data_IF_347679079117
#
_entry.id   IF_347679079117
#
_cell.length_a   1.000
_cell.length_b   1.000
_cell.length_c   1.000
_cell.angle_alpha   90.00
_cell.angle_beta   90.00
_cell.angle_gamma   90.00
#
_symmetry.space_group_name_H-M   'P 1'
#
loop_
_entity.id
_entity.type
_entity.pdbx_description
1 polymer ?
#
# COMPACT_ATOMS: atom_id res chain seq x y z
N UNK A 1 19.48 31.94 8.07
CA UNK A 1 18.37 31.55 7.76
C UNK A 1 17.97 30.17 8.12
N UNK A 2 18.08 29.45 9.11
CA UNK A 2 18.05 27.97 9.76
C UNK A 2 16.79 27.53 9.11
N UNK A 3 17.28 26.10 8.92
CA UNK A 3 16.10 24.68 8.36
C UNK A 3 15.97 24.16 9.67
N UNK A 4 14.85 24.49 10.82
CA UNK A 4 14.35 23.61 12.02
C UNK A 4 13.56 22.00 11.57
N UNK A 5 13.88 21.40 11.36
CA UNK A 5 13.38 19.74 11.70
C UNK A 5 11.87 19.93 12.61
N UNK A 6 11.50 19.17 11.56
CA UNK A 6 9.79 18.27 12.07
C UNK A 6 10.14 17.04 12.83
N UNK A 7 10.21 16.90 14.16
CA UNK A 7 10.21 15.04 14.83
C UNK A 7 9.55 15.19 15.57
N UNK A 8 9.05 13.81 15.80
CA UNK A 8 8.10 13.47 17.07
C UNK A 8 6.98 14.53 17.79
N UNK A 9 5.99 14.08 17.45
CA UNK A 9 4.85 13.87 19.01
C UNK A 9 3.75 12.91 18.45
N UNK A 10 3.32 12.18 18.86
CA UNK A 10 1.99 10.89 18.61
C UNK A 10 2.26 10.35 19.99
N UNK A 11 1.51 11.24 21.25
CA UNK A 11 1.03 10.48 22.35
C UNK A 11 -0.22 10.17 22.46
N UNK A 12 -0.59 9.08 21.96
CA UNK A 12 -2.11 8.31 22.64
C UNK A 12 -2.57 8.42 23.75
N UNK A 13 -4.04 9.11 23.84
CA UNK A 13 -4.48 9.31 25.01
C UNK A 13 -5.56 8.62 25.05
N UNK A 14 -5.43 7.10 25.63
CA UNK A 14 -6.76 5.88 25.80
C UNK A 14 -7.32 6.78 27.20
N UNK A 15 -8.53 6.56 27.03
CA UNK A 15 -9.89 6.64 27.68
C UNK A 15 -11.01 6.13 27.30
N UNK A 16 -10.98 4.84 27.98
CA UNK A 16 -11.89 4.08 27.83
C UNK A 16 -13.40 4.45 28.44
N UNK A 17 -14.88 3.33 27.82
CA UNK A 17 -15.84 3.63 28.34
C UNK A 17 -16.52 2.36 27.66
N UNK A 18 -16.85 1.41 28.35
CA UNK A 18 -17.65 0.26 27.88
C UNK A 18 -18.94 0.85 27.73
N UNK A 19 -19.60 0.26 27.27
CA UNK A 19 -21.21 0.15 27.32
C UNK A 19 -21.59 -1.29 26.65
N UNK A 20 -22.21 -2.48 27.00
CA UNK A 20 -22.55 -3.69 26.11
C UNK A 20 -24.08 -3.32 25.58
N UNK A 21 -24.21 -3.36 24.54
CA UNK A 21 -25.45 -3.83 24.37
C UNK A 21 -25.74 -5.23 23.58
N UNK A 22 -26.16 -6.35 23.03
CA UNK A 22 -26.34 -6.90 22.34
C UNK A 22 -27.98 -6.92 22.19
N UNK A 23 -28.44 -6.96 20.67
CA UNK A 23 -29.59 -8.07 19.92
C UNK A 23 -29.52 -8.29 18.71
N UNK A 24 -29.99 -9.17 18.37
CA UNK A 24 -30.62 -9.68 17.16
C UNK A 24 -31.54 -8.51 16.44
N UNK A 25 -31.63 -9.45 15.02
CA UNK A 25 -32.56 -9.74 15.06
C UNK A 25 -32.27 -10.49 12.99
N UNK A 26 -33.18 -11.72 12.81
CA UNK A 26 -33.35 -12.26 11.48
C UNK A 26 -33.81 -11.38 9.99
N UNK A 27 -33.55 -11.77 9.36
CA UNK A 27 -34.43 -11.60 7.79
C UNK A 27 -34.04 -12.68 7.01
N UNK A 28 -34.39 -13.79 6.61
CA UNK A 28 -34.76 -15.08 5.45
C UNK A 28 -35.45 -14.47 4.53
N UNK A 29 -34.44 -14.51 3.34
CA UNK A 29 -35.42 -15.41 1.78
C UNK A 29 -34.92 -15.70 1.25
N UNK A 30 -35.39 -17.09 1.16
CA UNK A 30 -35.28 -18.35 0.36
C UNK A 30 -36.22 -18.09 -0.99
N UNK A 31 -34.89 -18.24 -2.25
CA UNK A 31 -35.83 -19.43 -3.48
C UNK A 31 -34.54 -19.42 -4.31
N UNK A 32 -35.22 -21.19 -4.03
CA UNK A 32 -34.12 -22.21 -4.67
C UNK A 32 -35.60 -23.31 -5.97
N UNK A 33 -34.56 -23.72 -6.66
CA UNK A 33 -35.36 -24.51 -8.02
C UNK A 33 -35.38 -23.57 -9.29
N UNK A 34 -35.31 -24.23 -10.55
CA UNK A 34 -34.52 -25.56 -10.83
C UNK A 34 -34.30 -25.04 -12.62
N UNK A 35 -33.94 -26.08 -13.42
CA UNK A 35 -32.67 -27.20 -13.29
C UNK A 35 -31.57 -26.98 -14.55
N UNK A 36 -30.77 -28.30 -14.22
CA UNK A 36 -30.22 -28.36 -15.67
C UNK A 36 -28.77 -28.70 -15.93
N UNK A 37 -28.25 -30.07 -15.81
CA UNK A 37 -27.35 -31.02 -16.30
C UNK A 37 -27.51 -31.54 -17.74
N UNK A 38 -26.63 -31.53 -18.62
CA UNK A 38 -25.97 -33.18 -18.71
C UNK A 38 -24.30 -32.84 -19.43
N UNK A 39 -24.25 -34.05 -18.44
CA UNK A 39 -22.61 -34.71 -19.25
C UNK A 39 -21.40 -34.31 -19.51
N UNK A 40 -20.55 -34.94 -19.22
CA UNK A 40 -19.14 -35.22 -19.80
C UNK A 40 -19.03 -35.92 -21.14
N UNK A 41 -17.92 -35.59 -22.13
CA UNK A 41 -17.00 -36.66 -22.88
C UNK A 41 -15.77 -36.43 -22.58
N UNK A 42 -15.38 -37.63 -22.94
CA UNK A 42 -13.62 -37.32 -22.94
C UNK A 42 -13.32 -38.10 -24.56
N UNK A 43 -12.51 -37.55 -24.97
CA UNK A 43 -11.57 -37.98 -26.27
C UNK A 43 -10.30 -37.43 -25.49
N UNK A 44 -9.51 -38.62 -25.54
CA UNK A 44 -8.20 -38.94 -25.87
C UNK A 44 -8.07 -38.98 -27.03
N UNK A 45 -6.57 -38.55 -27.83
CA UNK A 45 -5.72 -39.25 -29.13
C UNK A 45 -4.46 -39.33 -28.94
N UNK A 46 -3.65 -39.87 -28.86
CA UNK A 46 -2.28 -40.11 -28.87
C UNK A 46 -2.08 -40.29 -30.54
N UNK A 47 -1.32 -39.34 -31.03
CA UNK A 47 -0.08 -40.17 -31.72
C UNK A 47 1.50 -39.49 -32.32
N UNK A 48 2.28 -40.22 -32.51
CA UNK A 48 3.67 -39.97 -32.63
C UNK A 48 3.78 -40.08 -34.08
N UNK A 49 5.25 -39.52 -34.34
CA UNK A 49 6.16 -39.27 -35.66
C UNK A 49 5.88 -38.27 -36.46
N UNK A 50 7.17 -37.65 -37.49
CA UNK A 50 8.46 -38.38 -37.37
C UNK A 50 9.01 -37.16 -37.57
N UNK A 51 10.70 -37.05 -37.81
CA UNK A 51 11.63 -36.32 -37.96
C UNK A 51 11.59 -35.66 -39.36
N UNK A 52 12.50 -34.88 -39.48
CA UNK A 52 13.30 -34.22 -40.84
C UNK A 52 14.58 -33.64 -41.09
N UNK A 53 15.42 -33.95 -40.85
CA UNK A 53 16.27 -33.20 -41.08
C UNK A 53 16.87 -32.61 -42.29
N UNK A 54 17.22 -31.71 -42.10
CA UNK A 54 17.92 -31.02 -43.70
C UNK A 54 19.22 -30.05 -43.44
N UNK A 55 20.22 -30.28 -43.77
CA UNK A 55 21.81 -29.88 -44.00
C UNK A 55 21.67 -28.79 -45.02
N UNK A 56 22.41 -27.66 -44.89
CA UNK A 56 23.36 -26.89 -45.64
C UNK A 56 24.56 -26.45 -45.25
N UNK A 57 25.50 -27.24 -45.78
CA UNK A 57 26.70 -26.43 -45.73
C UNK A 57 26.85 -25.29 -46.86
N UNK A 58 27.72 -24.83 -47.14
CA UNK A 58 29.33 -24.16 -46.78
C UNK A 58 29.72 -22.88 -47.29
N UNK A 59 30.26 -21.98 -46.31
CA UNK A 59 31.12 -21.71 -46.85
C UNK A 59 32.18 -20.95 -45.99
N UNK A 60 34.08 -21.33 -45.78
CA UNK A 60 34.93 -20.88 -45.09
C UNK A 60 35.62 -19.40 -46.28
N UNK A 61 35.73 -18.38 -45.45
CA UNK A 61 37.40 -18.05 -45.88
C UNK A 61 37.82 -17.65 -44.52
N UNK A 62 39.24 -18.39 -44.53
CA UNK A 62 40.08 -18.07 -43.37
C UNK A 62 41.04 -16.39 -44.14
N UNK A 63 41.22 -15.73 -43.47
CA UNK A 63 41.92 -14.59 -43.00
C UNK A 63 42.69 -14.59 -42.01
N UNK A 64 44.31 -14.95 -42.02
CA UNK A 64 45.46 -14.31 -40.86
C UNK A 64 45.61 -13.17 -39.99
N UNK A 65 45.94 -13.40 -38.82
CA UNK A 65 46.18 -11.90 -38.48
C UNK A 65 47.43 -12.14 -37.44
N UNK A 66 49.10 -12.40 -37.54
CA UNK A 66 50.01 -12.54 -36.58
C UNK A 66 49.39 -11.37 -35.49
N UNK A 67 49.92 -11.95 -34.16
CA UNK A 67 50.70 -11.31 -32.84
C UNK A 67 50.97 -9.62 -33.34
N UNK A 68 50.62 -9.04 -32.66
CA UNK A 68 51.51 -7.74 -31.42
C UNK A 68 50.70 -7.48 -30.25
N UNK A 69 51.30 -8.32 -29.11
CA UNK A 69 52.05 -7.46 -27.95
C UNK A 69 50.74 -6.00 -26.95
N UNK A 70 50.56 -6.26 -26.05
CA UNK A 70 49.82 -5.66 -24.90
C UNK A 70 49.45 -4.10 -25.10
N UNK A 71 48.25 -4.15 -24.31
CA UNK A 71 48.11 -3.42 -23.07
C UNK A 71 47.09 -3.89 -22.58
N UNK A 72 46.96 -3.80 -20.71
CA UNK A 72 46.48 -4.20 -19.85
C UNK A 72 45.11 -3.94 -19.93
N UNK A 73 44.17 -4.98 -20.52
CA UNK A 73 42.96 -5.13 -19.82
C UNK A 73 42.91 -5.42 -18.40
N UNK A 74 42.53 -4.50 -17.58
CA UNK A 74 42.00 -5.87 -16.31
C UNK A 74 40.89 -6.59 -16.21
N UNK A 75 41.12 -7.92 -15.92
CA UNK A 75 39.67 -8.44 -16.03
C UNK A 75 38.80 -8.17 -14.20
N UNK A 76 37.90 -7.29 -14.53
CA UNK A 76 36.88 -7.14 -13.77
C UNK A 76 36.33 -8.78 -13.19
N UNK A 77 36.73 -8.95 -12.31
CA UNK A 77 36.29 -10.53 -11.49
C UNK A 77 34.59 -10.52 -11.81
N UNK A 78 34.44 -11.89 -12.51
CA UNK A 78 32.52 -12.34 -12.88
C UNK A 78 31.86 -12.48 -11.44
N UNK A 79 32.93 -12.58 -10.30
CA UNK A 79 32.53 -13.65 -9.17
C UNK A 79 31.77 -12.88 -8.01
N UNK A 80 31.90 -11.29 -7.88
CA UNK A 80 31.57 -11.00 -6.41
C UNK A 80 30.20 -10.55 -6.36
N UNK A 81 29.11 -10.93 -7.22
CA UNK A 81 27.54 -10.48 -6.64
C UNK A 81 26.93 -11.87 -6.35
N UNK A 82 27.82 -12.80 -6.61
CA UNK A 82 27.46 -14.51 -6.26
C UNK A 82 27.89 -14.81 -5.15
N UNK A 83 28.94 -14.75 -4.55
CA UNK A 83 29.55 -14.19 -3.22
C UNK A 83 28.44 -13.44 -1.76
N UNK A 84 28.35 -12.43 -2.30
CA UNK A 84 27.21 -10.85 -1.96
C UNK A 84 25.65 -11.83 -1.63
N UNK A 85 24.91 -12.46 -2.68
CA UNK A 85 23.88 -12.92 -2.87
C UNK A 85 24.42 -14.02 -1.94
N UNK A 86 24.79 -14.91 -1.75
CA UNK A 86 25.44 -15.86 -0.69
C UNK A 86 25.36 -15.85 0.53
N UNK A 87 26.13 -14.54 1.08
CA UNK A 87 26.44 -13.67 2.49
C UNK A 87 25.03 -13.15 2.67
N UNK A 88 24.50 -12.80 2.10
CA UNK A 88 22.71 -12.20 1.99
C UNK A 88 22.02 -13.11 2.84
N UNK A 89 21.77 -14.13 2.05
CA UNK A 89 20.75 -15.39 2.40
C UNK A 89 21.37 -16.25 3.89
N UNK A 90 22.47 -16.61 3.65
CA UNK A 90 23.40 -17.14 4.60
C UNK A 90 23.06 -16.33 5.78
N UNK A 91 23.38 -14.59 5.96
CA UNK A 91 22.56 -13.89 7.07
C UNK A 91 21.00 -13.78 7.38
N UNK A 92 19.97 -13.97 6.09
CA UNK A 92 19.02 -13.85 6.22
C UNK A 92 17.98 -15.38 7.07
N UNK A 93 18.62 -16.50 6.90
CA UNK A 93 18.59 -17.93 7.34
C UNK A 93 18.85 -17.97 8.75
N UNK A 94 19.88 -17.47 9.27
CA UNK A 94 20.31 -16.86 10.41
C UNK A 94 18.96 -16.41 11.23
N UNK A 95 18.91 -15.12 11.17
CA UNK A 95 17.98 -13.97 11.36
C UNK A 95 16.46 -15.31 11.37
N UNK A 96 16.29 -16.17 10.73
CA UNK A 96 15.51 -17.17 10.26
C UNK A 96 14.89 -18.32 11.68
N UNK A 97 16.07 -18.28 12.25
CA UNK A 97 16.45 -19.28 13.09
C UNK A 97 16.51 -20.68 12.02
N UNK A 98 18.17 -20.83 11.64
CA UNK A 98 18.97 -21.81 10.97
C UNK A 98 20.04 -21.52 11.50
N UNK A 99 20.29 -22.39 11.90
CA UNK A 99 21.65 -22.97 12.46
C UNK A 99 23.10 -23.30 11.30
N UNK A 100 22.95 -21.83 10.44
CA UNK A 100 24.16 -22.10 9.61
C UNK A 100 25.10 -21.46 9.65
N UNK A 101 26.29 -21.90 9.53
CA UNK A 101 27.58 -21.41 9.75
C UNK A 101 27.86 -20.19 8.91
N UNK A 102 27.96 -19.19 9.37
CA UNK A 102 28.34 -17.86 8.52
C UNK A 102 29.44 -17.78 8.11
N UNK A 103 30.17 -18.53 8.66
CA UNK A 103 32.07 -18.00 9.03
C UNK A 103 32.29 -19.70 7.74
N UNK A 104 31.88 -20.48 7.41
CA UNK A 104 32.25 -21.88 6.67
C UNK A 104 31.85 -21.72 5.05
N UNK A 105 32.94 -22.26 4.50
CA UNK A 105 32.67 -22.29 3.10
C UNK A 105 31.87 -23.35 2.44
N UNK A 106 30.19 -23.79 3.31
CA UNK A 106 29.13 -24.27 3.57
C UNK A 106 28.59 -24.02 1.35
N UNK A 107 28.90 -24.92 0.69
CA UNK A 107 28.85 -24.99 -0.69
C UNK A 107 27.24 -25.07 -0.87
N UNK A 108 26.40 -24.79 -0.42
CA UNK A 108 24.90 -24.59 -0.35
C UNK A 108 24.85 -23.38 -2.17
N UNK A 109 24.36 -23.66 -2.69
CA UNK A 109 23.98 -23.07 -4.05
C UNK A 109 23.00 -21.80 -3.51
N UNK A 110 23.24 -20.87 -4.39
CA UNK A 110 21.89 -19.96 -3.54
C UNK A 110 20.37 -20.14 -3.81
N UNK A 111 20.34 -21.25 -4.58
CA UNK A 111 18.92 -21.62 -5.06
C UNK A 111 18.61 -22.91 -3.58
N UNK A 112 19.27 -23.46 -3.08
CA UNK A 112 19.10 -23.80 -1.85
C UNK A 112 19.49 -23.02 -1.24
N UNK A 113 19.62 -22.00 -0.68
CA UNK A 113 19.58 -20.99 0.28
C UNK A 113 18.50 -20.18 0.31
N UNK A 114 17.35 -19.93 -0.94
CA UNK A 114 16.50 -19.13 -1.54
C UNK A 114 15.70 -20.02 -0.66
N UNK A 115 15.23 -21.47 -1.32
CA UNK A 115 14.45 -22.79 -0.70
C UNK A 115 14.23 -22.65 0.69
N UNK A 116 15.36 -23.00 0.92
CA UNK A 116 15.51 -22.86 2.41
C UNK A 116 14.90 -21.67 3.31
N UNK A 117 15.01 -20.56 2.89
CA UNK A 117 14.60 -19.06 3.35
C UNK A 117 13.44 -19.36 3.32
N UNK A 118 12.55 -19.10 2.26
CA UNK A 118 11.64 -19.41 1.67
C UNK A 118 10.38 -20.57 2.58
N UNK A 119 10.84 -21.75 2.58
CA UNK A 119 10.21 -22.39 3.59
C UNK A 119 10.43 -22.38 5.19
N UNK A 120 11.59 -21.65 5.56
CA UNK A 120 11.27 -21.40 7.07
C UNK A 120 10.58 -20.16 6.79
N UNK A 121 10.45 -19.18 6.26
CA UNK A 121 9.70 -17.97 6.44
C UNK A 121 8.00 -18.80 6.48
N UNK A 122 7.61 -19.35 5.72
CA UNK A 122 6.42 -19.76 4.84
C UNK A 122 6.28 -20.56 6.40
N UNK A 123 7.33 -21.15 7.23
CA UNK A 123 6.72 -22.35 8.31
C UNK A 123 6.81 -21.15 9.45
N UNK A 124 7.03 -20.17 9.92
CA UNK A 124 7.08 -19.08 10.94
C UNK A 124 5.83 -18.80 10.59
N UNK A 125 5.57 -17.69 9.75
CA UNK A 125 4.37 -17.55 9.63
C UNK A 125 2.82 -18.16 9.23
N UNK A 126 2.92 -19.19 8.96
CA UNK A 126 1.79 -20.26 9.37
C UNK A 126 1.90 -20.90 10.58
N UNK A 127 2.85 -20.87 11.15
CA UNK A 127 2.51 -21.48 12.86
C UNK A 127 2.32 -20.01 13.47
N UNK A 128 2.43 -18.61 13.22
CA UNK A 128 1.90 -17.18 13.73
C UNK A 128 0.50 -17.52 13.48
N UNK A 129 0.27 -18.30 12.16
CA UNK A 129 -1.51 -18.15 12.14
C UNK A 129 -2.57 -18.89 12.30
N UNK A 130 -1.82 -20.25 12.75
CA UNK A 130 -2.44 -21.56 13.60
C UNK A 130 -3.16 -21.21 14.86
N UNK A 131 -4.25 -21.40 14.40
CA UNK A 131 -5.15 -21.20 16.25
C UNK A 131 -4.50 -22.15 17.15
N UNK A 132 -4.22 -23.37 16.63
CA UNK A 132 -3.72 -24.61 17.43
C UNK A 132 -2.22 -24.75 18.45
N UNK A 133 -1.77 -23.51 18.03
CA UNK A 133 -0.21 -23.60 18.56
C UNK A 133 -0.64 -22.62 19.75
N UNK A 134 0.09 -22.65 21.35
CA UNK A 134 -0.46 -21.84 22.07
C UNK A 134 0.42 -20.31 21.81
N UNK A 135 0.45 -19.11 22.37
CA UNK A 135 0.60 -17.78 21.77
C UNK A 135 1.71 -18.07 22.42
N UNK A 136 2.46 -18.18 23.75
CA UNK A 136 3.62 -18.07 23.79
C UNK A 136 4.87 -19.34 23.36
N UNK A 137 4.33 -20.12 23.21
CA UNK A 137 4.77 -20.54 21.80
C UNK A 137 5.68 -20.29 20.82
N UNK A 138 4.69 -18.53 20.09
CA UNK A 138 5.18 -18.27 19.11
C UNK A 138 5.94 -16.76 18.70
N UNK A 139 6.68 -16.74 20.49
CA UNK A 139 7.40 -15.57 20.23
C UNK A 139 8.95 -15.56 20.08
N UNK A 140 9.57 -16.63 19.39
CA UNK A 140 10.27 -17.15 18.33
C UNK A 140 10.02 -17.07 17.26
N UNK A 141 8.82 -17.77 16.88
CA UNK A 141 8.25 -17.16 15.46
C UNK A 141 8.24 -15.81 15.16
N UNK A 142 7.35 -14.66 15.79
CA UNK A 142 7.38 -12.97 15.91
C UNK A 142 8.66 -12.72 15.93
N UNK A 143 9.45 -13.06 16.42
CA UNK A 143 10.99 -12.44 16.43
C UNK A 143 11.90 -12.45 14.83
N UNK A 144 11.71 -13.81 14.79
CA UNK A 144 12.20 -14.27 13.53
C UNK A 144 11.42 -13.79 12.51
N UNK A 145 10.16 -13.36 12.45
CA UNK A 145 9.28 -12.81 11.28
C UNK A 145 9.99 -11.41 11.45
N UNK A 146 9.57 -10.53 12.25
CA UNK A 146 10.76 -8.73 12.65
C UNK A 146 11.66 -8.87 12.26
N UNK A 147 13.11 -10.02 12.44
CA UNK A 147 14.11 -9.41 12.04
C UNK A 147 14.04 -9.92 10.51
N UNK A 148 13.69 -10.65 10.05
CA UNK A 148 13.54 -10.69 8.38
C UNK A 148 12.73 -9.68 7.71
N UNK A 149 11.82 -9.27 8.51
CA UNK A 149 11.36 -7.90 7.35
C UNK A 149 11.46 -6.68 7.62
N UNK A 150 11.92 -6.54 9.08
CA UNK A 150 13.59 -5.20 8.95
C UNK A 150 14.73 -5.25 8.09
N UNK A 151 15.18 -6.80 8.04
CA UNK A 151 16.64 -6.66 7.22
C UNK A 151 16.52 -6.47 5.89
N UNK A 152 15.35 -7.51 5.20
CA UNK A 152 14.68 -7.14 4.35
C UNK A 152 14.65 -5.53 3.34
N UNK A 153 13.86 -4.82 4.38
CA UNK A 153 13.15 -3.37 4.55
C UNK A 153 14.62 -2.54 3.63
N UNK A 154 15.52 -2.84 5.12
CA UNK A 154 16.43 -2.28 5.03
C UNK A 154 17.53 -2.37 3.37
N UNK A 155 17.81 -3.73 3.09
CA UNK A 155 18.57 -4.11 1.97
C UNK A 155 18.00 -3.15 0.22
N UNK A 156 16.08 -3.29 0.85
CA UNK A 156 15.44 -2.65 -0.39
C UNK A 156 15.66 -1.62 -0.56
N UNK A 157 15.93 -0.28 1.09
CA UNK A 157 16.11 0.85 0.85
C UNK A 157 17.46 0.83 0.68
N UNK A 158 18.36 0.48 0.50
CA UNK A 158 19.83 0.87 -0.24
C UNK A 158 19.62 0.30 -1.50
N UNK A 159 19.34 -0.57 -1.82
CA UNK A 159 18.63 -1.17 -3.22
C UNK A 159 18.25 0.15 -4.25
N UNK A 160 17.57 0.65 -3.99
CA UNK A 160 16.36 1.34 -4.18
C UNK A 160 17.11 3.15 -4.23
N UNK A 161 18.71 3.10 -3.17
CA UNK A 161 19.07 4.71 -3.43
C UNK A 161 19.07 5.00 -4.25
N UNK A 162 19.04 6.37 -4.73
CA UNK A 162 19.20 7.43 -5.99
C UNK A 162 20.53 6.84 -6.62
N UNK A 163 20.92 6.15 -7.93
CA UNK A 163 22.05 5.88 -8.68
C UNK A 163 21.99 4.05 -8.38
N UNK A 164 21.89 3.84 -7.08
CA UNK A 164 22.28 2.27 -6.82
C UNK A 164 21.65 1.13 -7.80
N UNK A 165 20.35 1.12 -8.52
CA UNK A 165 19.58 0.43 -8.62
C UNK A 165 20.25 0.10 -10.12
N UNK A 166 20.58 1.20 -10.71
CA UNK A 166 21.49 0.55 -11.96
C UNK A 166 22.58 0.37 -11.49
N UNK A 167 23.59 0.18 -10.92
CA UNK A 167 24.96 -0.13 -10.68
C UNK A 167 25.32 -1.18 -9.60
N UNK A 168 24.12 -1.96 -9.26
CA UNK A 168 24.32 -2.90 -8.25
C UNK A 168 24.28 -4.22 -9.06
N UNK A 169 24.42 -5.33 -8.79
CA UNK A 169 24.53 -6.74 -9.29
C UNK A 169 23.61 -7.14 -10.02
N UNK A 170 22.75 -7.31 -10.81
CA UNK A 170 21.59 -8.32 -11.51
C UNK A 170 21.02 -9.58 -10.44
N UNK A 171 22.26 -10.43 -10.33
CA UNK A 171 21.57 -11.71 -9.44
C UNK A 171 21.55 -11.07 -7.71
N UNK A 172 21.88 -9.94 -7.48
CA UNK A 172 21.73 -9.53 -6.29
C UNK A 172 20.78 -8.66 -5.89
N UNK A 173 20.22 -7.56 -7.35
CA UNK A 173 18.91 -7.37 -7.07
C UNK A 173 17.46 -8.50 -7.12
N UNK A 174 17.75 -9.88 -7.93
CA UNK A 174 16.87 -10.36 -8.60
C UNK A 174 16.85 -11.30 -6.73
N UNK A 175 17.47 -11.70 -6.24
CA UNK A 175 17.63 -12.17 -4.79
C UNK A 175 16.68 -11.54 -3.81
N UNK A 176 16.98 -10.29 -3.75
CA UNK A 176 16.56 -9.22 -2.63
C UNK A 176 15.26 -9.18 -3.21
N UNK A 177 14.54 -8.96 -4.51
CA UNK A 177 13.17 -8.99 -5.25
C UNK A 177 12.49 -10.24 -4.61
N UNK A 178 13.16 -11.45 -4.69
CA UNK A 178 12.32 -12.41 -4.75
C UNK A 178 12.09 -13.08 -3.18
N UNK A 179 13.26 -12.58 -2.51
CA UNK A 179 12.84 -13.08 -0.96
C UNK A 179 11.74 -12.09 -0.09
N UNK A 180 12.07 -10.27 -0.67
CA UNK A 180 11.19 -9.12 -0.16
C UNK A 180 9.95 -9.76 -0.57
N UNK A 181 9.53 -10.04 -2.05
CA UNK A 181 8.05 -10.05 -2.52
C UNK A 181 7.88 -11.18 -1.98
N UNK A 182 8.36 -12.07 -1.42
CA UNK A 182 7.52 -13.20 -0.86
C UNK A 182 7.39 -13.12 0.69
N UNK A 183 7.97 -12.24 1.33
CA UNK A 183 7.71 -11.95 2.75
C UNK A 183 6.34 -10.61 2.53
N UNK A 184 6.19 -9.96 1.80
CA UNK A 184 5.03 -8.89 1.54
C UNK A 184 4.17 -10.26 1.46
N UNK A 185 4.11 -10.85 0.84
CA UNK A 185 2.79 -12.37 0.35
C UNK A 185 2.33 -12.76 2.29
N UNK A 186 3.14 -13.13 2.61
CA UNK A 186 3.15 -13.58 3.99
C UNK A 186 2.59 -12.66 5.15
N UNK A 187 3.15 -11.17 4.73
CA UNK A 187 2.61 -10.27 5.73
C UNK A 187 1.15 -9.89 5.39
N UNK A 188 0.99 -9.83 3.95
CA UNK A 188 -0.38 -9.64 3.45
C UNK A 188 -1.14 -10.99 3.78
N UNK A 189 -0.81 -11.81 4.06
CA UNK A 189 -1.39 -13.43 4.29
C UNK A 189 -1.88 -13.36 5.94
N UNK A 190 -0.94 -12.27 6.82
CA UNK A 190 -1.02 -12.33 7.87
C UNK A 190 -2.50 -10.97 8.64
N UNK A 191 -2.00 -10.33 8.16
CA UNK A 191 -3.11 -8.73 7.92
C UNK A 191 -4.32 -9.32 7.34
N UNK A 192 -4.53 -10.46 6.60
CA UNK A 192 -5.91 -10.36 6.50
C UNK A 192 -6.81 -11.39 7.14
N UNK A 193 -5.75 -12.04 7.98
CA UNK A 193 -6.87 -13.15 9.41
C UNK A 193 -7.11 -12.41 10.40
N UNK A 194 -8.44 -12.58 10.35
CA UNK A 194 -8.94 -11.60 11.71
C UNK A 194 -9.80 -12.94 12.15
N UNK A 195 -8.86 -13.10 12.47
CA UNK A 195 -9.06 -14.78 13.99
C UNK A 195 -9.01 -13.53 15.22
N UNK A 196 -9.77 -13.76 16.29
CA UNK A 196 -9.35 -13.06 17.84
C UNK A 196 -8.07 -13.35 18.26
N UNK A 197 -7.18 -14.57 18.20
CA UNK A 197 -6.56 -15.38 18.15
C UNK A 197 -4.89 -14.27 18.00
N UNK A 198 -5.03 -13.85 16.60
CA UNK A 198 -4.29 -12.81 15.63
C UNK A 198 -4.36 -11.46 16.43
N UNK A 199 -5.34 -11.02 17.48
CA UNK A 199 -5.01 -10.07 17.99
C UNK A 199 -4.30 -10.00 18.98
N UNK A 200 -3.79 -11.21 19.79
CA UNK A 200 -3.38 -11.08 20.99
C UNK A 200 -1.80 -10.18 21.19
N UNK A 201 -1.61 -9.75 21.93
CA UNK A 201 -0.30 -8.58 22.47
C UNK A 201 1.11 -9.42 22.14
N UNK A 202 1.25 -10.63 21.89
CA UNK A 202 2.45 -11.21 21.96
C UNK A 202 2.45 -11.39 20.21
N UNK A 203 1.12 -10.95 19.25
CA UNK A 203 1.41 -11.08 17.86
C UNK A 203 1.90 -9.47 17.92
N UNK A 204 1.47 -8.46 18.36
CA UNK A 204 1.75 -6.99 18.21
C UNK A 204 3.10 -6.43 17.02
N UNK A 205 4.08 -6.60 17.68
CA UNK A 205 5.39 -6.49 16.90
C UNK A 205 5.25 -6.91 15.22
N UNK A 206 4.97 -8.11 15.23
CA UNK A 206 4.97 -8.59 13.78
C UNK A 206 3.29 -8.00 13.07
N UNK A 207 2.17 -7.38 13.44
CA UNK A 207 1.08 -6.79 13.04
C UNK A 207 1.57 -5.48 12.37
N UNK A 208 2.33 -4.95 13.96
CA UNK A 208 2.26 -3.66 13.46
C UNK A 208 3.44 -3.29 12.15
N UNK A 209 4.26 -4.13 11.98
CA UNK A 209 5.37 -4.50 11.08
C UNK A 209 3.95 -4.92 9.72
N UNK A 210 3.53 -5.72 9.69
CA UNK A 210 1.93 -5.81 8.60
C UNK A 210 0.78 -4.89 8.04
N UNK A 211 0.90 -3.90 9.41
CA UNK A 211 -0.14 -2.85 9.23
C UNK A 211 0.15 -2.17 7.53
N UNK A 212 -0.88 -1.23 7.16
CA UNK A 212 -0.67 -0.20 6.15
C UNK A 212 -0.18 1.22 6.40
N UNK A 213 0.82 0.87 6.60
CA UNK A 213 1.69 2.50 7.01
C UNK A 213 2.48 3.11 5.84
N UNK A 214 3.19 4.60 6.18
CA UNK A 214 4.07 4.65 5.23
C UNK A 214 5.32 4.36 4.85
N UNK A 215 5.67 3.45 5.83
CA UNK A 215 7.26 2.00 5.83
C UNK A 215 6.96 0.87 4.87
N UNK A 216 5.61 0.69 5.75
CA UNK A 216 5.02 -0.70 4.57
C UNK A 216 4.67 -0.21 2.88
N UNK A 217 4.07 1.12 3.08
CA UNK A 217 3.98 1.06 1.74
C UNK A 217 5.08 1.16 0.78
N UNK A 218 5.94 2.29 1.67
CA UNK A 218 7.24 1.82 0.77
C UNK A 218 8.35 0.79 1.12
N UNK A 219 8.25 0.07 1.87
CA UNK A 219 8.88 -1.64 1.67
C UNK A 219 7.99 -2.14 0.29
N UNK A 220 6.81 -1.95 -0.10
CA UNK A 220 6.38 -2.54 -1.07
C UNK A 220 6.58 -1.88 -2.94
N UNK A 221 6.37 -0.37 -3.06
CA UNK A 221 6.91 0.56 -3.90
C UNK A 221 8.31 0.19 -4.22
N UNK A 222 9.51 0.44 -3.44
CA UNK A 222 10.55 0.10 -3.63
C UNK A 222 11.18 -1.35 -3.88
N UNK A 223 10.42 -2.57 -3.38
CA UNK A 223 10.61 -4.04 -4.05
C UNK A 223 10.01 -3.96 -5.35
N UNK A 224 8.93 -3.47 -5.56
CA UNK A 224 8.59 -3.21 -7.26
C UNK A 224 9.39 -2.62 -7.96
N UNK A 225 10.08 -1.22 -7.56
CA UNK A 225 10.99 -0.70 -8.38
C UNK A 225 12.14 -1.70 -8.85
N UNK A 226 12.83 -2.33 -8.08
CA UNK A 226 14.10 -3.06 -7.75
C UNK A 226 13.14 -4.61 -8.91
N UNK A 227 11.59 -5.17 -8.68
CA UNK A 227 11.54 -5.89 -9.86
C UNK A 227 11.04 -5.20 -11.50
N UNK A 228 11.02 -4.10 -11.12
CA UNK A 228 11.02 -3.17 -12.69
C UNK A 228 12.43 -3.22 -13.35
N UNK A 229 13.43 -3.01 -12.73
CA UNK A 229 15.10 -2.78 -13.18
C UNK A 229 15.10 -4.29 -13.60
N UNK A 230 14.85 -5.35 -13.41
CA UNK A 230 15.52 -6.65 -13.42
C UNK A 230 14.48 -7.57 -14.66
N UNK A 231 13.59 -6.32 -14.94
CA UNK A 231 12.53 -6.83 -16.18
C UNK A 231 11.22 -7.80 -15.80
N UNK A 232 10.91 -7.90 -14.31
CA UNK A 232 10.08 -8.57 -13.60
C UNK A 232 9.39 -7.48 -13.68
N UNK A 233 8.50 -6.97 -14.40
CA UNK A 233 7.28 -6.13 -14.27
C UNK A 233 6.05 -6.87 -14.16
N UNK A 234 5.71 -8.20 -14.45
CA UNK A 234 4.64 -8.41 -13.99
C UNK A 234 4.29 -8.95 -12.86
N UNK A 235 5.81 -9.49 -12.04
CA UNK A 235 5.83 -9.75 -10.65
C UNK A 235 5.76 -8.52 -9.84
N UNK A 236 6.32 -7.63 -9.84
CA UNK A 236 6.26 -5.59 -9.59
C UNK A 236 4.85 -5.46 -9.19
N UNK A 237 3.96 -5.58 -10.60
CA UNK A 237 2.48 -5.13 -10.65
C UNK A 237 1.68 -6.12 -9.86
N UNK A 238 2.13 -7.06 -9.22
CA UNK A 238 1.33 -8.62 -8.40
C UNK A 238 1.47 -8.04 -7.11
N UNK A 239 2.38 -7.22 -6.71
CA UNK A 239 2.49 -6.89 -5.57
C UNK A 239 2.24 -5.33 -4.98
N UNK A 240 2.07 -4.88 -6.39
CA UNK A 240 1.77 -3.68 -6.56
C UNK A 240 0.37 -3.20 -6.15
N UNK A 241 -0.47 -4.55 -6.66
CA UNK A 241 -2.05 -5.12 -6.84
C UNK A 241 -2.11 -5.07 -5.54
N UNK A 242 -1.44 -5.71 -4.99
CA UNK A 242 -2.14 -6.35 -3.16
C UNK A 242 -1.84 -5.16 -2.65
N UNK A 243 -1.52 -4.19 -2.32
CA UNK A 243 -1.00 -2.72 -1.57
C UNK A 243 -2.57 -2.07 -2.02
N UNK A 244 -2.72 -1.83 -3.52
CA UNK A 244 -3.65 -1.54 -4.10
C UNK A 244 -5.27 -1.82 -3.31
N UNK A 245 -5.45 -3.47 -3.07
CA UNK A 245 -6.31 -4.10 -2.21
C UNK A 245 -6.31 -3.61 -1.18
N UNK A 246 -5.46 -3.23 -0.27
CA UNK A 246 -5.40 -2.60 0.94
C UNK A 246 -5.98 -1.55 0.77
N UNK A 247 -5.90 -0.70 0.30
CA UNK A 247 -6.18 0.72 -0.07
C UNK A 247 -7.84 1.09 0.15
N UNK A 248 -8.38 -0.17 -0.89
CA UNK A 248 -9.76 -0.47 -1.03
C UNK A 248 -10.54 -0.77 -0.20
N UNK A 249 -9.93 -1.66 1.15
CA UNK A 249 -10.66 -2.17 1.79
C UNK A 249 -10.61 -0.86 3.09
N UNK A 250 -9.10 -0.31 3.26
CA UNK A 250 -9.05 0.79 4.42
C UNK A 250 -9.59 2.15 3.96
N UNK A 251 -10.04 2.60 2.62
CA UNK A 251 -11.60 3.40 2.01
C UNK A 251 -12.30 3.27 3.08
N UNK A 252 -12.95 2.28 3.69
CA UNK A 252 -14.31 2.06 4.06
C UNK A 252 -13.97 2.13 6.22
N UNK A 253 -12.47 2.48 5.88
CA UNK A 253 -12.24 2.67 7.49
C UNK A 253 -10.81 3.82 8.19
N UNK A 254 -11.27 4.69 7.39
CA UNK A 254 -9.85 5.42 7.34
C UNK A 254 -9.89 6.40 8.42
N UNK A 255 -10.77 6.27 9.73
CA UNK A 255 -11.03 6.91 10.97
C UNK A 255 -9.38 6.15 11.76
N UNK A 256 -8.73 5.32 11.18
CA UNK A 256 -7.65 4.70 11.81
C UNK A 256 -6.29 5.24 10.67
N UNK A 257 -6.49 6.22 10.04
CA UNK A 257 -5.38 6.53 8.95
C UNK A 257 -5.01 7.97 8.27
N UNK A 258 -4.45 9.34 9.43
CA UNK A 258 -4.30 10.04 8.64
C UNK A 258 -3.76 10.18 7.45
N UNK A 259 -2.76 9.48 7.48
CA UNK A 259 -1.67 9.77 5.83
C UNK A 259 -2.46 8.92 4.71
N UNK A 260 -3.64 8.25 5.15
CA UNK A 260 -4.08 7.55 3.94
C UNK A 260 -3.90 8.03 2.06
N UNK A 261 -3.69 9.89 2.05
CA UNK A 261 -3.56 10.33 1.24
C UNK A 261 -2.64 10.15 0.40
N UNK A 262 -1.74 10.48 1.35
CA UNK A 262 -0.05 10.26 1.08
C UNK A 262 0.33 8.77 0.63
N UNK A 263 -0.32 8.03 1.20
CA UNK A 263 -0.22 6.66 0.97
C UNK A 263 -0.40 5.98 -0.21
N UNK A 264 -1.87 6.66 -0.93
CA UNK A 264 -1.89 6.47 -2.31
C UNK A 264 -1.78 7.16 -3.43
N UNK A 265 -1.48 8.13 -2.98
CA UNK A 265 -0.35 8.79 -3.92
C UNK A 265 1.02 8.50 -3.81
N UNK A 266 1.76 8.26 -3.11
CA UNK A 266 3.20 7.61 -3.34
C UNK A 266 3.15 6.29 -4.18
N UNK A 267 2.06 5.58 -3.92
CA UNK A 267 1.59 4.26 -4.69
C UNK A 267 1.57 4.33 -6.32
N UNK A 268 0.72 5.66 -6.30
CA UNK A 268 -0.04 6.06 -7.80
C UNK A 268 1.30 6.89 -8.53
N UNK A 269 2.44 7.44 -8.16
CA UNK A 269 2.98 8.30 -8.70
C UNK A 269 3.93 6.70 -9.25
N UNK A 270 4.50 6.00 -8.13
CA UNK A 270 5.24 5.52 -8.14
C UNK A 270 5.22 4.24 -9.68
N UNK A 271 3.80 3.70 -8.82
CA UNK A 271 3.37 3.00 -10.35
C UNK A 271 3.21 3.63 -11.74
N UNK A 272 2.69 4.69 -11.75
CA UNK A 272 3.17 5.26 -13.58
C UNK A 272 4.69 5.68 -13.57
N UNK A 273 5.49 6.34 -12.70
CA UNK A 273 6.89 5.80 -13.08
C UNK A 273 7.06 4.35 -13.62
N UNK A 274 7.09 4.11 -12.67
CA UNK A 274 7.77 2.24 -13.35
C UNK A 274 6.39 1.86 -14.83
N UNK A 275 6.04 2.45 -15.42
CA UNK A 275 5.04 2.70 -16.54
C UNK A 275 3.69 1.62 -16.60
N UNK A 276 3.11 1.46 -15.19
CA UNK A 276 2.36 0.43 -15.30
C UNK A 276 0.92 0.89 -14.65
N UNK A 277 0.92 2.47 -15.15
CA UNK A 277 -0.09 3.01 -14.84
C UNK A 277 -0.94 3.83 -13.58
N UNK A 278 -1.54 4.59 -13.21
CA UNK A 278 -1.80 5.52 -12.17
C UNK A 278 -2.07 3.98 -11.06
N UNK A 279 -3.24 3.10 -11.39
CA UNK A 279 -3.74 2.23 -10.79
C UNK A 279 -3.96 0.88 -11.37
N UNK A 280 -4.56 -0.29 -10.55
CA UNK A 280 -4.35 -1.67 -11.37
C UNK A 280 -5.73 -1.71 -12.61
N UNK A 281 -6.70 -1.45 -12.65
CA UNK A 281 -7.69 -0.28 -13.29
C UNK A 281 -8.53 0.45 -13.29
N UNK A 282 -9.67 0.48 -14.21
CA UNK A 282 -10.27 1.84 -14.27
C UNK A 282 -11.33 2.11 -13.02
N UNK A 283 -11.77 1.00 -12.60
CA UNK A 283 -12.71 1.03 -11.53
C UNK A 283 -12.07 1.18 -10.14
N UNK A 284 -10.82 0.72 -9.96
CA UNK A 284 -9.31 0.69 -8.73
C UNK A 284 -9.07 2.24 -8.70
N UNK A 285 -8.79 3.07 -10.33
CA UNK A 285 -8.86 4.80 -10.33
C UNK A 285 -9.91 5.30 -9.88
N UNK A 286 -11.11 5.24 -10.06
CA UNK A 286 -12.73 5.88 -10.02
C UNK A 286 -12.61 5.89 -8.11
N UNK A 287 -12.64 4.35 -7.61
CA UNK A 287 -12.72 4.31 -6.45
C UNK A 287 -11.03 5.06 -5.66
N UNK A 288 -10.20 5.20 -5.79
CA UNK A 288 -9.26 6.27 -5.64
C UNK A 288 -8.76 8.03 -5.88
N UNK A 289 -9.70 8.20 -6.83
CA UNK A 289 -9.34 9.24 -7.60
C UNK A 289 -9.04 10.31 -7.02
N UNK A 290 -10.06 10.73 -6.07
CA UNK A 290 -10.13 12.23 -5.02
C UNK A 290 -8.70 11.81 -3.93
N UNK A 291 -8.07 10.78 -3.89
CA UNK A 291 -6.47 10.92 -3.07
C UNK A 291 -5.63 10.72 -3.86
N UNK A 292 -6.12 10.59 -5.23
CA UNK A 292 -4.62 11.10 -6.04
C UNK A 292 -4.68 12.08 -7.15
N UNK A 293 -5.85 12.89 -6.87
CA UNK A 293 -6.23 14.24 -7.81
C UNK A 293 -6.06 15.05 -6.54
N UNK A 294 -4.99 16.16 -6.29
CA UNK A 294 -5.18 16.94 -5.63
C UNK A 294 -6.33 18.39 -6.56
N UNK A 295 -7.33 18.30 -5.44
CA UNK A 295 -8.69 19.27 -6.18
C UNK A 295 -8.47 20.92 -5.42
N UNK A 296 -8.08 20.90 -3.79
CA UNK A 296 -7.61 22.10 -3.58
C UNK A 296 -6.58 22.64 -3.27
N UNK A 297 -6.05 23.79 -3.60
CA UNK A 297 -4.73 24.37 -3.05
C UNK A 297 -4.35 24.28 -1.88
N UNK A 298 -5.02 24.47 -0.73
CA UNK A 298 -5.42 24.04 1.18
C UNK A 298 -5.28 22.77 1.34
N UNK A 299 -4.10 22.57 1.40
CA UNK A 299 -3.52 20.66 1.74
C UNK A 299 -4.37 20.39 3.45
N UNK A 300 -4.78 21.70 4.37
CA UNK A 300 -5.11 21.30 5.68
C UNK A 300 -7.41 21.11 5.02
N UNK A 301 -7.69 21.92 4.00
CA UNK A 301 -8.98 21.69 3.77
C UNK A 301 -9.31 20.30 2.94
N UNK A 302 -7.95 20.30 2.10
CA UNK A 302 -8.18 18.72 1.25
C UNK A 302 -8.34 17.32 2.13
N UNK A 303 -7.13 17.39 3.19
CA UNK A 303 -7.32 16.62 4.59
C UNK A 303 -8.88 16.46 5.33
N UNK A 304 -9.14 17.52 5.79
CA UNK A 304 -10.33 17.45 6.27
C UNK A 304 -11.71 16.74 5.14
N UNK A 305 -11.46 17.24 4.28
CA UNK A 305 -12.21 16.81 2.94
C UNK A 305 -11.98 15.27 3.40
N UNK A 306 -10.93 14.77 3.12
CA UNK A 306 -10.55 12.99 3.57
C UNK A 306 -11.44 12.62 4.30
N UNK A 307 -11.65 13.30 5.53
CA UNK A 307 -11.98 12.39 6.70
C UNK A 307 -13.92 12.38 6.26
N UNK A 308 -14.57 13.14 5.40
CA UNK A 308 -15.88 13.15 5.01
C UNK A 308 -16.31 12.40 3.81
N UNK A 309 -15.35 11.72 3.48
CA UNK A 309 -15.54 11.04 2.01
C UNK A 309 -16.51 9.44 3.29
N UNK A 310 -18.18 9.34 2.59
CA UNK A 310 -18.57 7.90 3.06
C UNK A 310 -19.41 8.54 4.03
N UNK A 311 -19.44 9.87 4.83
CA UNK A 311 -20.20 9.99 5.88
C UNK A 311 -21.69 10.32 5.04
N UNK A 312 -22.93 9.91 6.45
CA UNK A 312 -24.31 9.50 6.13
C UNK A 312 -24.67 11.07 5.90
N UNK A 313 -24.54 12.11 6.52
CA UNK A 313 -25.01 13.35 5.85
C UNK A 313 -23.90 14.01 6.28
N UNK A 314 -24.23 15.65 5.67
CA UNK A 314 -22.82 16.81 5.55
C UNK A 314 -23.96 18.25 5.58
N UNK A 315 -23.30 18.89 5.63
CA UNK A 315 -23.92 20.80 5.79
C UNK A 315 -22.55 21.39 4.85
N UNK A 316 -23.51 22.50 4.43
CA UNK A 316 -22.83 23.76 3.80
C UNK A 316 -23.28 24.73 3.88
N UNK A 317 -22.74 25.49 5.18
CA UNK A 317 -22.33 26.70 5.04
C UNK A 317 -21.70 27.92 4.04
N UNK A 318 -22.11 28.64 3.39
CA UNK A 318 -21.48 29.99 1.95
C UNK A 318 -21.37 30.98 2.52
N UNK A 319 -20.31 31.65 2.73
CA UNK A 319 -20.44 33.01 3.11
C UNK A 319 -20.96 33.87 1.77
N UNK A 320 -21.29 35.36 2.47
CA UNK A 320 -22.03 36.44 1.26
C UNK A 320 -20.49 36.44 0.53
N UNK A 321 -20.58 37.49 -0.99
CA UNK A 321 -19.44 37.59 -1.47
C UNK A 321 -18.65 39.28 -0.80
N UNK A 322 -17.23 39.30 -0.70
CA UNK A 322 -16.88 41.09 -0.65
C UNK A 322 -16.67 41.03 1.16
N UNK A 323 -16.40 39.72 1.60
CA UNK A 323 -15.58 40.56 2.84
C UNK A 323 -14.77 39.51 3.16
N UNK A 324 -13.83 40.35 4.12
CA UNK A 324 -12.54 39.64 4.87
C UNK A 324 -13.21 38.41 5.68
N UNK A 325 -12.83 37.35 5.66
CA UNK A 325 -12.95 36.21 6.14
C UNK A 325 -11.39 35.78 6.61
N UNK A 326 -10.44 36.36 6.86
CA UNK A 326 -9.18 35.82 7.03
C UNK A 326 -9.01 35.43 8.92
N UNK A 327 -9.79 35.77 9.28
CA UNK A 327 -10.18 35.81 10.64
C UNK A 327 -11.20 34.51 11.05
N UNK A 328 -12.06 34.68 10.40
CA UNK A 328 -13.15 33.42 10.46
C UNK A 328 -12.43 32.43 9.86
N UNK A 329 -11.80 31.98 8.74
CA UNK A 329 -10.89 30.86 8.71
C UNK A 329 -9.83 30.68 9.40
N UNK A 330 -9.30 31.29 9.88
CA UNK A 330 -8.44 30.72 11.15
C UNK A 330 -9.09 30.19 12.49
N UNK A 331 -10.02 31.14 13.00
CA UNK A 331 -11.27 30.60 13.59
C UNK A 331 -11.84 28.86 13.66
N UNK A 332 -12.17 29.00 11.92
CA UNK A 332 -13.10 28.09 11.63
C UNK A 332 -12.12 26.56 11.59
N UNK A 333 -10.75 26.85 11.48
CA UNK A 333 -9.71 25.65 11.43
C UNK A 333 -9.22 24.72 12.39
N UNK A 334 -10.05 26.08 13.58
CA UNK A 334 -9.69 24.75 15.07
C UNK A 334 -10.70 24.15 15.24
N UNK A 335 -12.39 24.21 14.41
CA UNK A 335 -13.12 23.49 14.51
C UNK A 335 -13.15 22.22 14.05
N UNK A 336 -13.11 21.03 14.68
CA UNK A 336 -12.49 19.47 14.07
C UNK A 336 -13.09 19.31 13.45
N UNK A 337 -12.44 18.81 12.00
CA UNK A 337 -13.56 18.13 10.84
C UNK A 337 -14.05 19.13 9.87
N UNK A 338 -13.77 20.23 10.02
CA UNK A 338 -14.37 21.53 9.07
C UNK A 338 -13.31 21.59 8.07
N UNK A 339 -14.03 21.46 6.95
CA UNK A 339 -13.30 21.59 5.61
C UNK A 339 -13.79 23.81 5.69
N UNK A 340 -12.63 24.14 5.23
CA UNK A 340 -13.12 25.57 4.42
C UNK A 340 -12.73 26.14 3.20
N UNK A 341 -13.04 26.31 2.19
CA UNK A 341 -12.66 26.33 1.02
C UNK A 341 -13.01 27.53 -0.03
N UNK A 342 -12.43 27.80 -1.06
CA UNK A 342 -12.91 28.79 -2.15
C UNK A 342 -12.09 30.04 -2.13
N UNK A 343 -12.22 30.90 -3.22
CA UNK A 343 -11.84 32.14 -3.09
C UNK A 343 -12.26 33.55 -2.75
N UNK A 344 -13.68 33.94 -3.58
CA UNK A 344 -14.47 35.27 -3.28
C UNK A 344 -15.41 34.97 -2.05
N UNK A 345 -15.85 33.53 -2.50
CA UNK A 345 -16.95 32.94 -1.18
C UNK A 345 -16.41 31.52 -0.95
N UNK A 346 -16.30 31.75 0.55
CA UNK A 346 -16.12 30.70 1.32
C UNK A 346 -17.05 29.81 1.51
N UNK A 347 -16.55 28.54 1.64
CA UNK A 347 -17.59 27.23 1.58
C UNK A 347 -16.87 26.54 2.61
N UNK A 348 -18.21 26.22 3.94
CA UNK A 348 -17.69 25.22 4.75
C UNK A 348 -18.17 24.43 5.38
N UNK A 349 -17.85 23.78 5.39
CA UNK A 349 -18.39 22.05 5.21
C UNK A 349 -18.19 20.87 6.06
N UNK A 350 -18.76 20.00 6.61
CA UNK A 350 -18.61 19.05 7.00
C UNK A 350 -19.65 17.72 7.23
N UNK A 351 -19.17 16.41 7.42
CA UNK A 351 -19.47 15.76 7.00
C UNK A 351 -19.65 14.12 7.96
N UNK A 352 -20.87 13.76 8.57
CA UNK A 352 -20.66 13.46 10.39
C UNK A 352 -22.59 12.59 10.24
N UNK A 353 -22.70 11.90 11.36
CA UNK A 353 -23.64 11.54 11.47
C UNK A 353 -24.26 12.85 11.96
N UNK A 354 -25.77 12.71 12.26
CA UNK A 354 -26.71 13.72 11.91
C UNK A 354 -26.95 14.87 13.44
N UNK A 355 -26.68 13.71 14.49
CA UNK A 355 -26.54 14.64 15.84
C UNK A 355 -24.68 15.32 15.74
N UNK A 356 -23.72 15.12 15.24
CA UNK A 356 -22.73 15.79 15.28
C UNK A 356 -23.17 16.74 14.26
N UNK A 357 -23.70 17.40 13.03
CA UNK A 357 -23.91 17.73 11.87
C UNK A 357 -24.50 18.70 12.38
N UNK A 358 -25.55 18.90 13.65
CA UNK A 358 -26.29 20.11 14.42
C UNK A 358 -25.02 20.90 15.23
N UNK A 359 -24.33 20.39 15.54
CA UNK A 359 -23.31 20.76 17.09
C UNK A 359 -22.07 21.53 16.17
N UNK A 360 -21.44 20.74 15.02
CA UNK A 360 -20.53 21.37 14.08
C UNK A 360 -21.15 22.73 13.70
N UNK A 361 -22.40 22.69 13.05
CA UNK A 361 -22.98 23.91 12.59
C UNK A 361 -23.00 25.01 13.25
N UNK A 362 -23.55 24.95 14.47
CA UNK A 362 -23.87 25.77 15.85
C UNK A 362 -22.16 26.71 15.74
N UNK A 363 -21.30 25.51 16.09
CA UNK A 363 -20.09 26.51 16.14
C UNK A 363 -19.96 26.84 15.29
N UNK A 364 -19.67 27.12 14.11
CA UNK A 364 -19.53 27.60 12.45
C UNK A 364 -20.17 28.80 12.94
N UNK A 365 -21.06 28.52 13.17
CA UNK A 365 -22.43 29.85 13.17
C UNK A 365 -22.18 31.21 14.01
N UNK A 366 -21.51 30.31 15.41
CA UNK A 366 -21.32 31.55 16.40
C UNK A 366 -19.67 31.85 16.27
N UNK A 367 -18.72 30.85 15.52
CA UNK A 367 -17.53 31.55 14.96
C UNK A 367 -17.89 32.91 14.28
N UNK A 368 -18.84 32.73 13.09
CA UNK A 368 -19.27 33.61 12.06
C UNK A 368 -19.91 34.81 12.30
N UNK A 369 -20.62 34.50 13.46
CA UNK A 369 -21.19 35.72 14.17
C UNK A 369 -20.04 36.64 15.15
N UNK A 370 -19.03 35.86 15.85
CA UNK A 370 -17.97 36.88 16.49
C UNK A 370 -17.10 37.61 15.50
N UNK A 371 -17.05 37.31 14.24
CA UNK A 371 -15.79 37.25 13.61
C UNK A 371 -16.67 38.57 12.73
N UNK A 372 -17.62 38.62 12.55
CA UNK A 372 -18.72 39.66 11.83
C UNK A 372 -19.15 38.62 10.25
N UNK A 373 -18.81 38.04 10.29
CA UNK A 373 -18.99 36.77 8.41
C UNK A 373 -20.11 36.90 8.56
N UNK A 374 -21.07 37.07 7.69
CA UNK A 374 -22.33 36.87 7.00
C UNK A 374 -22.38 35.85 6.28
N UNK A 375 -23.54 34.55 6.76
CA UNK A 375 -23.54 33.58 5.89
C UNK A 375 -24.83 33.70 5.12
N UNK A 376 -24.58 33.20 3.99
CA UNK A 376 -26.13 33.17 3.40
C UNK A 376 -27.09 32.19 3.57
N UNK A 377 -27.93 32.25 4.02
CA UNK A 377 -29.25 31.66 4.03
C UNK A 377 -29.61 31.12 3.05
N UNK A 378 -30.02 31.50 1.89
CA UNK A 378 -29.88 30.90 0.23
C UNK A 378 -29.26 30.18 0.17
N UNK A 379 -27.77 29.92 0.24
CA UNK A 379 -26.91 29.24 -0.64
C UNK A 379 -26.09 28.45 0.15
N UNK A 380 -26.61 28.16 1.91
CA UNK A 380 -26.33 27.15 2.56
C UNK A 380 -26.95 26.23 2.90
N UNK A 381 -27.25 24.88 2.86
CA UNK A 381 -27.57 23.87 3.05
C UNK A 381 -27.14 22.92 4.47
N UNK A 382 -28.56 22.71 4.87
CA UNK A 382 -27.99 22.61 6.84
C UNK A 382 -28.10 20.56 6.73
N UNK A 383 -28.06 20.14 5.73
CA UNK A 383 -28.86 18.17 6.06
C UNK A 383 -28.78 18.10 4.58
N UNK A 384 -27.54 17.35 4.16
CA UNK A 384 -27.96 16.89 2.73
C UNK A 384 -27.37 15.77 2.62
N UNK A 385 -28.35 14.41 2.24
CA UNK A 385 -26.95 13.26 1.72
C UNK A 385 -25.89 13.14 0.75
N UNK A 386 -25.69 14.17 -0.11
CA UNK A 386 -24.30 14.21 -0.36
C UNK A 386 -23.99 15.62 -0.84
N UNK A 387 -23.00 16.17 -0.93
CA UNK A 387 -22.64 17.89 -1.32
C UNK A 387 -21.42 17.64 -2.50
N UNK A 388 -20.65 18.67 -3.45
CA UNK A 388 -19.95 18.28 -4.65
C UNK A 388 -19.06 19.86 -3.94
N UNK A 389 -17.45 18.76 -4.58
CA UNK A 389 -16.27 19.65 -4.70
C UNK A 389 -15.77 19.97 -6.16
N UNK A 390 -15.75 20.44 -6.77
CA UNK A 390 -15.52 20.94 -8.20
C UNK A 390 -16.09 19.73 -8.50
N UNK A 391 -15.23 18.77 -9.13
CA UNK A 391 -16.26 17.48 -10.30
C UNK A 391 -16.27 16.38 -9.41
N UNK A 392 -15.99 16.41 -7.87
CA UNK A 392 -16.60 15.53 -7.00
C UNK A 392 -17.47 15.25 -6.31
N UNK A 393 -18.26 14.49 -6.14
CA UNK A 393 -19.75 14.02 -5.01
C UNK A 393 -19.40 13.27 -4.10
N UNK A 394 -19.30 13.71 -2.77
CA UNK A 394 -19.67 13.03 -1.64
C UNK A 394 -20.56 12.20 -1.02
N UNK A 395 -20.54 11.28 -0.93
CA UNK A 395 -22.28 10.54 -0.16
C UNK A 395 -21.44 9.21 0.47
N UNK A 396 -22.24 9.08 1.11
CA UNK A 396 -22.35 7.69 2.34
C UNK A 396 -21.69 6.49 1.67
N UNK A 397 -21.98 6.47 0.16
CA UNK A 397 -21.23 5.58 -0.88
C UNK A 397 -19.42 5.68 -1.00
N UNK A 398 -19.36 7.12 -0.37
CA UNK A 398 -17.63 7.38 -0.71
C UNK A 398 -18.16 8.94 -1.61
N UNK A 399 -16.95 9.47 -1.77
CA UNK A 399 -16.64 10.29 -3.15
C UNK A 399 -16.46 9.39 -4.30
N UNK A 400 -17.20 10.15 -5.18
CA UNK A 400 -16.64 9.76 -6.70
C UNK A 400 -16.72 11.10 -7.77
N UNK A 401 -15.54 10.66 -8.81
CA UNK A 401 -16.03 12.10 -10.13
C UNK A 401 -17.43 11.98 -10.27
N UNK A 402 -18.29 12.54 -10.53
CA UNK A 402 -19.38 12.92 -11.62
C UNK A 402 -19.01 13.88 -12.68
N UNK A 403 -19.14 12.38 -13.76
CA UNK A 403 -18.68 12.27 -15.24
C UNK A 403 -19.74 13.13 -15.78
N UNK A 404 -21.06 13.41 -15.19
CA UNK A 404 -22.04 14.42 -15.56
C UNK A 404 -22.33 15.91 -15.99
N UNK A 405 -20.68 16.21 -14.92
CA UNK A 405 -20.51 17.15 -14.87
C UNK A 405 -19.32 17.92 -16.26
N UNK A 406 -19.36 17.56 -16.88
CA UNK A 406 -18.24 17.71 -18.13
C UNK A 406 -19.04 17.77 -18.93
#
# INVERSE_FOLDING_TARGET
MEKQPCGEFCQEQSTGSNTETARSDEAQHTNASTSGKPRRKNINNNNKKKNKKKNKKNKNDNVKGDIDTTNAASQLDGNDGSAEVTTILKQLLVLAGSDINTKGDDQASVAVLEDSLRKKATAAFDRLRDPSVPVHHKTGDVQHACRVIQKLNGLVKELTSPGKISIMDRHLQNAIFSEASHIIFMMQRLHRTDHPYIKAPALTPVRDLCDTCPEFTQFVVATARIGVSIDKKQQARAILDLLEKRFLKLRFQRAKLSCFRELVHTYSEARDEMGLGKTSNTDSFRALEWYITPTLDDYQAQINLDGMDGQPFYFELVTTAFQDTSKFERASAMVPGIACYGNSVKRIVYGGPKELLNRGRELVVAVAKAEGVRLSERNSQKCMASFRVGEFVFSAAGVCRDTAAA
#
